data_IF_732476708431
#
_entry.id   IF_732476708431
#
_cell.length_a   1.000
_cell.length_b   1.000
_cell.length_c   1.000
_cell.angle_alpha   90.00
_cell.angle_beta   90.00
_cell.angle_gamma   90.00
#
_symmetry.space_group_name_H-M   'P 1'
#
loop_
_entity.id
_entity.type
_entity.pdbx_description
1 polymer ?
#
# COMPACT_ATOMS: atom_id res chain seq x y z
N UNK A 1 14.89 15.42 3.28
CA UNK A 1 13.12 15.61 2.40
C UNK A 1 12.55 15.02 3.49
N UNK A 2 11.32 16.53 3.18
CA UNK A 2 9.99 16.01 4.22
C UNK A 2 9.49 15.66 3.28
N UNK A 3 8.30 14.26 3.51
CA UNK A 3 7.14 14.32 2.51
C UNK A 3 6.04 15.08 3.39
N UNK A 4 5.49 16.15 2.33
CA UNK A 4 3.77 16.81 2.44
C UNK A 4 2.82 15.29 2.30
N UNK A 5 2.65 15.09 1.17
CA UNK A 5 1.74 14.31 1.07
C UNK A 5 1.98 13.20 -0.41
N UNK A 6 0.76 12.40 -0.36
CA UNK A 6 0.69 11.05 -1.35
C UNK A 6 -0.25 11.16 -2.01
N UNK A 7 -0.46 11.16 -3.20
CA UNK A 7 -1.63 10.96 -4.08
C UNK A 7 -1.60 9.53 -4.92
N UNK A 8 -2.28 8.95 -4.91
CA UNK A 8 -2.23 7.45 -5.58
C UNK A 8 -3.57 7.69 -6.88
N UNK A 9 -2.79 7.36 -8.26
CA UNK A 9 -3.83 7.53 -8.89
C UNK A 9 -4.11 6.39 -9.35
N UNK A 10 -5.43 5.55 -9.57
CA UNK A 10 -5.76 4.88 -10.01
C UNK A 10 -5.91 4.48 -11.60
N UNK A 11 -5.85 5.39 -12.04
CA UNK A 11 -6.12 5.05 -13.43
C UNK A 11 -4.59 5.11 -13.96
N UNK A 12 -3.60 6.16 -13.92
CA UNK A 12 -1.83 5.96 -14.21
C UNK A 12 -1.26 4.40 -13.44
N UNK A 13 -1.79 4.39 -12.41
CA UNK A 13 -1.41 3.47 -11.15
C UNK A 13 0.36 3.66 -11.08
N UNK A 14 -0.15 5.30 -10.14
CA UNK A 14 1.03 5.67 -9.48
C UNK A 14 0.68 6.04 -8.63
N UNK A 15 1.54 6.32 -7.60
CA UNK A 15 1.76 6.97 -6.54
C UNK A 15 3.10 8.16 -6.67
N UNK A 16 2.35 8.88 -6.19
CA UNK A 16 2.70 10.35 -6.55
C UNK A 16 3.39 11.05 -4.91
N UNK A 17 4.49 10.69 -4.60
CA UNK A 17 5.20 11.74 -3.32
C UNK A 17 5.33 13.03 -3.20
N UNK A 18 4.49 14.18 -2.93
CA UNK A 18 5.27 15.74 -3.14
C UNK A 18 5.55 15.75 -0.91
N UNK A 19 6.76 16.59 -2.18
CA UNK A 19 7.98 16.44 -0.86
C UNK A 19 8.22 17.82 -0.90
N UNK A 20 9.28 18.82 0.47
CA UNK A 20 9.53 19.84 0.44
C UNK A 20 10.81 20.15 -1.23
N UNK A 21 10.87 18.98 -1.55
CA UNK A 21 12.06 19.51 -2.68
C UNK A 21 11.67 18.87 -3.77
N UNK A 22 10.24 18.52 -3.96
CA UNK A 22 9.71 18.02 -5.59
C UNK A 22 9.22 17.00 -5.30
N UNK A 23 8.76 16.81 -6.60
CA UNK A 23 8.06 15.44 -6.60
C UNK A 23 8.82 14.12 -6.83
N UNK A 24 8.34 13.30 -5.93
CA UNK A 24 8.55 11.80 -6.61
C UNK A 24 7.78 11.01 -6.96
N UNK A 25 7.59 10.11 -8.30
CA UNK A 25 6.31 9.27 -8.71
C UNK A 25 7.34 7.45 -8.54
N UNK A 26 6.43 6.84 -8.13
CA UNK A 26 7.05 5.60 -8.05
C UNK A 26 5.63 4.83 -8.48
N UNK A 27 5.90 3.96 -9.46
CA UNK A 27 4.67 3.07 -10.07
C UNK A 27 4.30 2.02 -8.83
N UNK A 28 3.03 2.01 -9.14
CA UNK A 28 2.18 0.91 -7.98
C UNK A 28 1.13 0.28 -8.92
N UNK A 29 0.80 -1.05 -7.80
CA UNK A 29 -0.79 -1.63 -8.35
C UNK A 29 -1.50 -1.92 -7.74
N UNK A 30 -2.58 -1.08 -7.82
CA UNK A 30 -4.09 -1.26 -7.27
C UNK A 30 -5.08 -2.15 -7.41
N UNK A 31 -5.71 -2.11 -6.85
CA UNK A 31 -7.01 -3.29 -7.03
C UNK A 31 -7.63 -3.85 -8.29
N UNK A 32 -7.20 -4.99 -9.12
CA UNK A 32 -7.75 -4.90 -10.14
C UNK A 32 -9.22 -5.08 -10.35
N UNK A 33 -10.35 -5.00 -9.03
CA UNK A 33 -11.57 -4.77 -9.23
C UNK A 33 -11.72 -3.29 -9.40
N UNK A 34 -10.86 -2.57 -9.29
CA UNK A 34 -10.62 -0.94 -9.67
C UNK A 34 -11.04 -0.65 -8.24
N UNK A 35 -11.75 0.89 -8.34
CA UNK A 35 -12.48 1.93 -7.27
C UNK A 35 -13.27 1.26 -6.60
N UNK A 36 -13.18 0.99 -5.50
CA UNK A 36 -14.69 1.08 -4.55
C UNK A 36 -14.16 0.65 -3.18
N UNK A 37 -15.37 1.15 -2.62
CA UNK A 37 -15.29 1.31 -0.70
C UNK A 37 -15.80 0.59 0.26
N UNK A 38 -16.69 -0.23 -0.78
CA UNK A 38 -17.33 -1.32 0.36
C UNK A 38 -16.21 -2.51 1.25
N UNK A 39 -16.57 -2.78 1.69
CA UNK A 39 -16.41 -4.35 2.59
C UNK A 39 -16.55 -5.25 1.83
N UNK A 40 -15.46 -6.07 1.79
CA UNK A 40 -15.48 -7.21 0.82
C UNK A 40 -15.53 -7.26 -0.68
N UNK A 41 -15.45 -6.10 -1.11
CA UNK A 41 -15.50 -5.41 -2.64
C UNK A 41 -14.26 -5.78 -3.47
N UNK A 42 -13.23 -6.06 -2.51
CA UNK A 42 -11.97 -6.27 -3.23
C UNK A 42 -11.50 -5.28 -4.15
N UNK A 43 -12.24 -3.76 -3.99
CA UNK A 43 -11.75 -2.86 -4.67
C UNK A 43 -10.49 -1.75 -3.64
N UNK A 44 -10.06 -0.93 -4.74
CA UNK A 44 -9.43 0.28 -3.67
C UNK A 44 -10.09 1.84 -3.43
N UNK A 45 -10.07 1.46 -2.08
CA UNK A 45 -11.22 3.12 -1.74
C UNK A 45 -10.75 4.12 -2.11
N UNK A 46 -11.67 5.19 -2.51
CA UNK A 46 -10.64 6.33 -3.30
C UNK A 46 -11.03 7.36 -1.83
N UNK A 47 -10.40 8.84 -2.08
CA UNK A 47 -10.55 10.19 -0.90
C UNK A 47 -9.86 9.87 -0.65
N UNK A 48 -9.64 10.85 0.60
CA UNK A 48 -8.73 11.26 1.29
C UNK A 48 -8.45 10.12 2.58
N UNK A 49 -7.03 10.10 2.72
CA UNK A 49 -6.72 8.65 3.83
C UNK A 49 -5.65 9.25 5.09
N UNK A 50 -5.12 8.77 5.66
CA UNK A 50 -4.09 9.31 6.60
C UNK A 50 -2.94 7.86 6.67
N UNK A 51 -1.83 8.05 6.71
CA UNK A 51 -0.76 7.12 7.39
C UNK A 51 -1.19 6.39 8.77
N UNK A 52 -1.55 5.48 9.42
CA UNK A 52 -1.94 5.14 10.62
C UNK A 52 -0.88 4.32 11.39
N UNK A 53 -0.36 3.77 10.51
CA UNK A 53 0.75 3.00 11.38
C UNK A 53 1.44 2.84 10.38
N UNK A 54 3.19 2.65 11.19
CA UNK A 54 4.43 2.36 9.63
C UNK A 54 4.64 0.95 10.48
N UNK A 55 4.93 -0.40 9.74
CA UNK A 55 5.22 -1.48 10.72
C UNK A 55 6.52 -1.59 9.29
N UNK A 56 7.25 -2.47 10.11
CA UNK A 56 8.57 -3.59 9.36
C UNK A 56 9.37 -2.86 9.21
N UNK A 57 9.38 -1.55 10.20
CA UNK A 57 10.76 -0.14 10.17
C UNK A 57 11.80 -1.21 10.75
N UNK A 58 13.27 -1.49 10.72
CA UNK A 58 14.33 -2.01 10.71
C UNK A 58 14.30 -3.39 11.00
N UNK A 59 12.71 -4.23 10.05
CA UNK A 59 13.03 -5.55 9.46
C UNK A 59 13.78 -5.72 7.62
N UNK A 60 14.36 -6.63 7.35
CA UNK A 60 14.63 -6.96 6.38
C UNK A 60 13.95 -6.32 5.24
N UNK A 61 14.48 -5.79 4.10
CA UNK A 61 14.20 -5.18 2.87
C UNK A 61 12.64 -6.08 2.54
N UNK A 62 13.29 -7.32 2.27
CA UNK A 62 12.11 -8.89 2.07
C UNK A 62 11.12 -9.20 2.79
N UNK A 63 11.04 -8.61 4.26
CA UNK A 63 10.44 -9.83 5.41
C UNK A 63 8.75 -10.12 5.08
N UNK A 64 8.60 -11.15 5.64
CA UNK A 64 7.54 -11.63 4.98
C UNK A 64 6.44 -11.46 6.12
N UNK A 65 5.35 -10.20 5.67
CA UNK A 65 4.15 -9.98 6.45
C UNK A 65 2.82 -10.86 6.77
N UNK A 66 2.12 -11.73 7.92
CA UNK A 66 0.92 -11.76 7.74
C UNK A 66 0.53 -10.95 8.97
N UNK A 67 -0.48 -10.63 8.82
CA UNK A 67 -1.92 -10.29 10.00
C UNK A 67 -1.13 -9.03 10.50
N UNK A 68 0.10 -7.97 9.76
CA UNK A 68 0.36 -7.29 10.15
C UNK A 68 1.92 -7.36 11.15
N UNK A 69 2.48 -8.92 11.04
CA UNK A 69 3.64 -9.50 11.99
C UNK A 69 4.07 -9.94 10.97
N UNK A 70 5.98 -9.79 11.04
CA UNK A 70 6.97 -10.36 10.53
C UNK A 70 6.87 -11.86 10.89
N UNK A 71 6.67 -12.93 9.73
CA UNK A 71 6.66 -14.40 10.24
C UNK A 71 8.33 -14.65 10.69
N UNK A 72 9.08 -14.01 10.32
CA UNK A 72 10.21 -14.24 10.37
C UNK A 72 11.01 -14.85 9.02
N UNK A 73 10.14 -15.50 7.92
CA UNK A 73 10.61 -15.54 6.08
C UNK A 73 11.02 -14.05 6.07
N UNK A 74 11.63 -14.39 4.94
CA UNK A 74 12.41 -13.31 3.73
C UNK A 74 11.97 -14.19 2.38
N UNK A 75 11.48 -13.27 1.60
CA UNK A 75 10.78 -13.52 0.13
C UNK A 75 12.49 -13.81 -0.55
N UNK A 76 11.71 -15.19 -1.48
CA UNK A 76 12.81 -15.32 -1.87
C UNK A 76 12.33 -16.32 -3.03
N UNK A 77 12.73 -16.85 -4.30
CA UNK A 77 11.81 -17.22 -5.37
C UNK A 77 11.80 -18.79 -4.80
N UNK A 78 12.77 -19.63 -4.23
CA UNK A 78 12.48 -20.86 -3.53
C UNK A 78 11.51 -20.79 -2.58
N UNK A 79 10.88 -19.68 -1.90
CA UNK A 79 10.16 -19.56 -1.14
C UNK A 79 8.29 -19.39 -1.94
N UNK A 80 8.55 -18.51 -2.68
CA UNK A 80 7.33 -18.33 -3.59
C UNK A 80 7.26 -19.44 -4.56
N UNK A 81 8.20 -20.17 -4.86
CA UNK A 81 7.71 -21.78 -5.07
C UNK A 81 7.09 -22.62 -4.54
N UNK A 82 7.23 -22.94 -3.22
CA UNK A 82 6.48 -23.30 -2.39
C UNK A 82 5.47 -23.03 -1.91
N UNK A 83 4.96 -21.64 -2.36
CA UNK A 83 3.51 -21.18 -2.00
C UNK A 83 3.35 -20.30 -3.24
N UNK A 84 2.92 -20.74 -4.44
CA UNK A 84 2.69 -19.85 -5.74
C UNK A 84 1.70 -18.65 -5.61
N UNK A 85 0.22 -19.32 -4.96
CA UNK A 85 -0.92 -18.69 -4.45
C UNK A 85 -1.00 -17.78 -3.32
N UNK A 86 0.04 -17.71 -2.68
CA UNK A 86 -0.40 -16.77 -1.28
C UNK A 86 -0.59 -15.45 -1.46
N UNK A 87 -0.66 -14.47 -0.89
CA UNK A 87 -1.04 -12.97 -0.84
C UNK A 87 0.44 -12.31 -0.22
N UNK A 88 1.40 -11.62 -1.18
CA UNK A 88 2.60 -11.78 -0.50
C UNK A 88 2.77 -10.12 0.07
N UNK A 89 2.88 -9.76 1.67
CA UNK A 89 2.90 -8.56 1.73
C UNK A 89 4.16 -8.75 2.31
N UNK A 90 5.21 -8.06 1.46
CA UNK A 90 6.66 -7.68 1.55
C UNK A 90 7.19 -6.45 2.42
N UNK A 91 8.26 -6.52 3.48
CA UNK A 91 9.12 -5.34 3.11
C UNK A 91 8.74 -4.41 4.41
N UNK A 92 7.31 -3.19 4.09
CA UNK A 92 6.74 -2.30 4.27
C UNK A 92 5.71 -2.45 5.06
N UNK A 93 4.56 -2.12 5.74
CA UNK A 93 3.46 -2.19 5.71
C UNK A 93 3.34 -0.27 6.06
N UNK A 94 2.77 0.31 5.15
CA UNK A 94 1.94 1.90 5.59
C UNK A 94 0.39 1.56 5.28
N UNK A 95 -0.46 1.59 6.77
CA UNK A 95 -1.58 0.79 7.23
C UNK A 95 -2.40 2.33 6.89
N UNK A 96 -3.16 2.18 6.50
CA UNK A 96 -4.44 3.59 5.67
C UNK A 96 -5.33 3.41 6.99
N UNK A 97 -5.95 4.85 7.26
CA UNK A 97 -6.81 4.93 7.39
C UNK A 97 -7.92 6.16 7.25
N UNK A 98 -9.22 6.11 6.78
CA UNK A 98 -10.17 7.13 5.96
C UNK A 98 -10.31 8.43 6.69
N UNK A 99 -9.97 9.32 5.87
CA UNK A 99 -10.32 10.75 6.75
C UNK A 99 -11.74 11.45 6.39
N UNK A 100 -12.52 10.36 5.45
CA UNK A 100 -13.87 11.03 4.77
C UNK A 100 -14.82 10.27 5.74
N UNK A 101 -15.50 10.63 6.49
CA UNK A 101 -16.90 9.76 7.13
C UNK A 101 -17.91 9.45 5.96
N UNK A 102 -18.29 8.33 6.01
CA UNK A 102 -19.47 8.04 5.19
C UNK A 102 -18.81 7.45 3.91
N UNK A 103 -17.79 8.04 3.51
CA UNK A 103 -17.51 7.91 2.30
C UNK A 103 -16.16 6.50 2.47
N UNK A 104 -15.31 6.25 2.68
CA UNK A 104 -13.86 5.40 3.76
C UNK A 104 -13.49 5.53 5.05
N UNK A 105 -14.23 5.47 6.01
CA UNK A 105 -14.45 6.03 7.36
C UNK A 105 -15.66 5.62 7.82
N UNK A 106 -15.94 4.41 8.55
CA UNK A 106 -16.98 4.00 9.75
C UNK A 106 -18.00 3.09 8.52
N UNK A 107 -18.37 2.43 9.66
CA UNK A 107 -19.95 0.96 9.11
C UNK A 107 -18.59 0.27 7.97
N UNK A 108 -19.33 0.11 6.82
CA UNK A 108 -19.32 -1.18 5.66
C UNK A 108 -18.13 -0.49 4.90
N UNK A 109 -17.68 1.17 5.34
CA UNK A 109 -16.56 1.36 3.98
C UNK A 109 -15.54 1.71 4.71
N UNK A 110 -15.12 1.27 5.68
CA UNK A 110 -14.02 1.83 6.91
C UNK A 110 -12.61 1.28 6.58
N UNK A 111 -11.54 1.86 5.24
CA UNK A 111 -10.61 1.26 5.37
C UNK A 111 -9.85 0.95 6.06
N UNK A 112 -8.79 1.37 7.19
CA UNK A 112 -8.29 1.22 8.25
C UNK A 112 -9.07 -0.54 8.19
N UNK A 113 -10.31 -0.65 9.11
CA UNK A 113 -10.76 -2.23 9.02
C UNK A 113 -10.92 -3.04 8.06
N UNK A 114 -11.07 -2.66 6.81
CA UNK A 114 -10.86 -3.44 5.61
C UNK A 114 -9.20 -3.71 5.44
N UNK A 115 -8.58 -3.25 5.74
CA UNK A 115 -7.00 -3.44 6.24
C UNK A 115 -6.13 -2.98 4.76
N UNK A 116 -6.55 -1.46 4.54
CA UNK A 116 -5.92 -1.02 3.32
C UNK A 116 -3.91 -0.78 3.66
N UNK A 117 -3.26 -1.06 2.84
CA UNK A 117 -2.44 -0.96 3.22
C UNK A 117 -1.70 -0.32 1.91
N UNK A 118 -0.36 0.43 1.82
CA UNK A 118 0.65 0.79 0.83
C UNK A 118 1.38 -0.55 1.41
N UNK A 119 2.04 -1.42 0.49
CA UNK A 119 2.91 -2.21 0.89
C UNK A 119 3.68 -2.98 -0.25
N UNK A 120 4.97 -3.63 -0.39
CA UNK A 120 5.99 -4.70 -0.91
C UNK A 120 5.33 -5.34 -1.84
N UNK A 121 5.65 -5.84 -2.80
CA UNK A 121 5.21 -7.26 -3.15
C UNK A 121 6.66 -7.83 -4.08
N UNK A 122 6.64 -9.62 -4.24
CA UNK A 122 7.37 -10.20 -5.11
C UNK A 122 7.76 -9.22 -6.47
N UNK A 123 9.11 -9.03 -6.43
CA UNK A 123 10.17 -8.47 -8.03
C UNK A 123 9.11 -9.31 -9.45
N UNK A 124 8.44 -10.58 -8.94
CA UNK A 124 7.89 -11.06 -9.88
C UNK A 124 6.90 -10.30 -10.71
N UNK A 125 5.72 -9.32 -9.34
CA UNK A 125 4.75 -9.09 -9.76
C UNK A 125 4.67 -7.68 -10.64
N UNK A 126 4.12 -7.45 -11.49
CA UNK A 126 3.57 -6.39 -12.65
C UNK A 126 3.63 -5.03 -12.21
N UNK A 127 4.05 -3.96 -11.76
CA UNK A 127 3.60 -2.45 -11.72
C UNK A 127 2.91 -2.01 -12.71
N UNK A 128 2.26 -0.89 -12.66
CA UNK A 128 1.44 -0.14 -13.40
C UNK A 128 0.40 -0.63 -14.28
N UNK A 129 -0.14 -2.08 -13.36
CA UNK A 129 -1.71 -2.84 -14.21
C UNK A 129 -2.32 -3.31 -12.70
N UNK A 130 -3.49 -3.19 -12.50
CA UNK A 130 -4.12 -3.72 -11.48
C UNK A 130 -4.14 -5.01 -11.09
N UNK A 131 -3.61 -5.18 -10.02
CA UNK A 131 -3.84 -7.16 -9.86
C UNK A 131 -4.23 -7.17 -8.59
N UNK A 132 -3.79 -5.92 -7.23
CA UNK A 132 -4.01 -6.69 -5.91
C UNK A 132 -5.76 -6.94 -5.64
N UNK A 133 -5.81 -7.12 -4.05
CA UNK A 133 -7.35 -7.18 -4.08
C UNK A 133 -7.49 -6.14 -3.10
N UNK A 134 -7.23 -5.22 -3.10
CA UNK A 134 -7.45 -3.35 -2.41
C UNK A 134 -6.41 -2.75 -2.09
N UNK A 135 -5.53 -3.32 -1.67
CA UNK A 135 -3.98 -2.76 -1.30
C UNK A 135 -3.50 -2.33 -2.50
N UNK A 136 -2.53 -1.02 -1.98
CA UNK A 136 -1.52 -0.30 -3.30
C UNK A 136 -0.09 -1.21 -3.24
N UNK A 137 0.52 -2.20 -3.90
CA UNK A 137 1.41 -2.71 -4.06
C UNK A 137 2.54 -1.97 -4.52
N UNK A 138 3.87 -1.93 -4.12
CA UNK A 138 5.32 -0.90 -4.44
C UNK A 138 6.43 -2.12 -4.67
N UNK A 139 7.02 -1.09 -5.19
CA UNK A 139 8.26 -2.75 -5.73
C UNK A 139 9.31 -2.20 -4.49
N UNK A 140 9.65 -3.46 -3.72
CA UNK A 140 10.57 -3.70 -2.37
C UNK A 140 11.61 -2.84 -2.49
N UNK A 141 12.23 -1.98 -2.86
CA UNK A 141 12.87 -0.82 -2.67
C UNK A 141 12.58 0.15 -3.04
N UNK A 142 10.94 0.66 -3.55
CA UNK A 142 10.08 1.61 -2.99
C UNK A 142 9.72 1.95 -2.07
N UNK A 143 8.87 1.27 -1.77
CA UNK A 143 7.78 1.44 -0.59
C UNK A 143 9.26 1.07 0.99
N UNK A 144 10.12 0.05 0.54
CA UNK A 144 11.58 0.50 1.60
C UNK A 144 12.14 2.30 1.95
N UNK A 145 12.16 2.81 0.45
CA UNK A 145 12.55 4.29 0.50
C UNK A 145 11.33 4.99 0.95
N UNK A 146 10.34 4.80 0.76
CA UNK A 146 9.02 5.49 1.28
C UNK A 146 8.71 5.84 2.48
N UNK A 147 8.53 4.39 3.29
CA UNK A 147 8.76 4.23 4.33
C UNK A 147 9.78 4.65 5.72
N UNK A 148 10.92 5.09 5.33
CA UNK A 148 12.25 5.86 5.68
C UNK A 148 11.46 7.28 6.07
N UNK A 149 10.74 8.13 5.46
CA UNK A 149 10.55 9.33 5.39
C UNK A 149 9.23 9.72 5.25
N UNK A 150 8.09 8.87 5.47
CA UNK A 150 7.09 9.04 5.91
C UNK A 150 6.70 9.20 7.36
N UNK A 151 5.87 9.75 8.22
CA UNK A 151 5.37 9.46 9.49
C UNK A 151 3.53 9.45 9.58
N UNK A 152 3.20 8.43 10.69
CA UNK A 152 1.91 8.49 11.04
C UNK A 152 1.20 10.22 10.95
N UNK A 153 0.33 9.99 10.24
CA UNK A 153 -0.84 10.99 9.66
C UNK A 153 -0.30 11.72 8.97
N UNK A 154 0.83 11.44 7.87
CA UNK A 154 0.81 11.68 6.55
C UNK A 154 -0.04 11.60 5.63
N UNK A 155 -0.89 12.38 4.94
CA UNK A 155 -2.02 12.55 4.05
C UNK A 155 -1.90 11.88 2.86
N UNK A 156 -2.88 10.63 2.84
CA UNK A 156 -2.82 9.86 1.34
C UNK A 156 -3.88 9.78 0.36
N UNK A 157 -3.75 10.88 -0.81
CA UNK A 157 -5.22 10.65 -1.28
C UNK A 157 -5.19 9.97 -2.24
N UNK A 158 -6.59 9.16 -2.46
CA UNK A 158 -6.61 8.55 -3.78
C UNK A 158 -7.79 8.78 -4.49
N UNK A 159 -7.24 8.61 -6.00
CA UNK A 159 -8.11 9.29 -6.84
C UNK A 159 -8.09 8.65 -8.33
N UNK A 160 -9.18 8.64 -8.71
CA UNK A 160 -9.50 7.72 -10.09
C UNK A 160 -8.78 7.92 -11.31
N UNK A 161 -8.55 9.67 -11.27
CA UNK A 161 -8.04 10.12 -12.56
C UNK A 161 -7.59 11.31 -12.10
#
# INVERSE_FOLDING_TARGET
MAIESIEINLKTQNCRVFTTDGIVDYPCSTALNGPGEQDGSGCTPRGSHRIRAIIGLGEPANAVFVGRRPTGERWTEQLHEGYPNRDWILGRILWLCGNDSGLNRGGKVDSQRRYIYIHGTPPTEPMGIPLSHGCVRMRLQDICELADQVSPGTVVTIVES
#
